data_IF_262935894644
#
_entry.id   IF_262935894644
#
_cell.length_a   1.000
_cell.length_b   1.000
_cell.length_c   1.000
_cell.angle_alpha   90.00
_cell.angle_beta   90.00
_cell.angle_gamma   90.00
#
_symmetry.space_group_name_H-M   'P 1'
#
loop_
_entity.id
_entity.type
_entity.pdbx_description
1 polymer ?
#
# COMPACT_ATOMS: atom_id res chain seq x y z
N UNK A 1 11.50 5.86 0.90
CA UNK A 1 10.45 5.22 0.09
C UNK A 1 9.19 5.56 0.01
N UNK A 2 7.79 5.22 -0.27
CA UNK A 2 6.23 5.32 -0.18
C UNK A 2 6.04 3.85 -0.25
N UNK A 3 5.56 3.51 0.87
CA UNK A 3 4.84 2.17 0.37
C UNK A 3 3.14 2.15 -0.35
N UNK A 4 2.60 2.17 -1.33
CA UNK A 4 1.33 2.45 -1.63
C UNK A 4 0.64 1.20 -1.69
N UNK A 5 -0.68 1.00 -0.65
CA UNK A 5 -1.40 -0.72 -0.95
C UNK A 5 -3.32 -0.04 -1.28
N UNK A 6 -3.31 -0.55 -2.36
CA UNK A 6 -4.75 -0.27 -3.01
C UNK A 6 -5.34 -1.26 -3.08
N UNK A 7 -6.21 -1.80 -2.16
CA UNK A 7 -6.90 -3.20 -1.57
C UNK A 7 -8.36 -3.05 -2.28
N UNK A 8 -8.72 -3.46 -3.62
CA UNK A 8 -9.92 -3.61 -3.89
C UNK A 8 -10.50 -4.83 -3.66
N UNK A 9 -11.24 -5.76 -4.25
CA UNK A 9 -12.49 -6.56 -4.18
C UNK A 9 -11.74 -7.70 -4.55
N UNK A 10 -11.10 -7.54 -5.70
CA UNK A 10 -10.62 -8.95 -6.03
C UNK A 10 -9.13 -8.83 -6.12
N UNK A 11 -9.02 -7.25 -6.11
CA UNK A 11 -7.28 -7.73 -6.05
C UNK A 11 -6.56 -6.33 -5.22
N UNK A 12 -5.41 -6.82 -4.83
CA UNK A 12 -4.87 -5.62 -3.68
C UNK A 12 -3.22 -5.45 -4.68
N UNK A 13 -3.21 -4.34 -4.52
CA UNK A 13 -1.69 -3.72 -5.45
C UNK A 13 -1.20 -3.17 -4.62
N UNK A 14 0.26 -3.66 -4.69
CA UNK A 14 1.51 -2.67 -3.66
C UNK A 14 2.09 -2.20 -4.64
N UNK A 15 2.18 -0.81 -4.02
CA UNK A 15 3.14 -0.22 -4.86
C UNK A 15 4.54 0.21 -4.16
N UNK A 16 5.89 0.86 -5.31
CA UNK A 16 7.05 1.41 -4.18
C UNK A 16 7.01 2.43 -4.89
N UNK A 17 7.00 3.80 -4.70
CA UNK A 17 7.91 4.87 -4.70
C UNK A 17 8.83 5.17 -4.34
N UNK A 18 10.13 5.64 -5.17
CA UNK A 18 11.25 5.94 -4.11
C UNK A 18 11.45 7.88 -4.04
N UNK A 19 10.11 8.29 -4.34
CA UNK A 19 10.00 9.93 -4.08
C UNK A 19 10.09 10.35 -5.63
N UNK A 20 10.58 9.71 -7.12
CA UNK A 20 10.62 10.23 -8.47
C UNK A 20 9.64 9.66 -8.83
N UNK A 21 9.62 8.02 -8.61
CA UNK A 21 8.88 7.06 -9.17
C UNK A 21 8.61 5.57 -9.32
N UNK A 22 7.73 5.31 -9.78
CA UNK A 22 7.37 3.53 -8.93
C UNK A 22 8.34 2.77 -9.63
N UNK A 23 8.97 2.50 -8.85
CA UNK A 23 9.82 1.48 -8.84
C UNK A 23 9.54 -0.48 -9.09
N UNK A 24 8.45 -0.62 -8.26
CA UNK A 24 7.87 -1.84 -8.49
C UNK A 24 6.36 -1.74 -7.90
N UNK A 25 5.85 -2.35 -8.90
CA UNK A 25 4.47 -2.76 -8.37
C UNK A 25 4.11 -4.21 -8.13
N UNK A 26 3.35 -4.60 -7.59
CA UNK A 26 3.14 -6.31 -6.91
C UNK A 26 1.60 -6.25 -7.02
N UNK A 27 1.26 -7.69 -7.17
CA UNK A 27 -0.17 -7.50 -6.86
C UNK A 27 -0.48 -9.06 -6.46
N UNK A 28 -1.55 -9.13 -5.46
CA UNK A 28 -1.83 -10.29 -4.86
C UNK A 28 -3.60 -10.39 -4.96
N UNK A 29 -4.59 -11.49 -4.67
CA UNK A 29 -5.59 -11.50 -5.22
C UNK A 29 -5.88 -10.81 -3.47
N UNK A 30 -7.35 -10.33 -3.14
CA UNK A 30 -7.84 -9.80 -1.94
C UNK A 30 -8.32 -11.29 -1.36
N UNK A 31 -7.77 -10.95 -0.14
CA UNK A 31 -8.31 -11.87 0.80
C UNK A 31 -8.30 -11.31 2.15
N UNK A 32 -9.53 -11.14 2.62
CA UNK A 32 -9.86 -10.18 4.21
C UNK A 32 -9.38 -11.08 5.10
N UNK A 33 -8.92 -11.99 4.79
CA UNK A 33 -8.81 -12.99 6.18
C UNK A 33 -7.15 -12.87 6.00
N UNK A 34 -6.54 -12.90 5.06
CA UNK A 34 -4.87 -12.46 5.50
C UNK A 34 -4.42 -11.91 6.73
N UNK A 35 -3.67 -12.28 7.56
CA UNK A 35 -3.39 -11.81 8.99
C UNK A 35 -2.28 -10.76 7.78
N UNK A 36 -1.44 -9.67 8.68
CA UNK A 36 -0.43 -8.95 9.03
C UNK A 36 0.64 -9.43 8.68
N UNK A 37 0.82 -10.95 9.73
CA UNK A 37 2.02 -11.78 9.06
C UNK A 37 2.01 -12.38 7.89
N UNK A 38 0.81 -12.82 7.50
CA UNK A 38 0.72 -13.32 5.98
C UNK A 38 1.46 -12.29 5.29
N UNK A 39 0.62 -10.93 5.03
CA UNK A 39 1.06 -10.35 3.82
C UNK A 39 2.44 -9.58 4.46
N UNK A 40 3.15 -9.82 5.34
CA UNK A 40 4.97 -8.77 5.55
C UNK A 40 5.22 -10.75 5.05
N UNK A 41 5.39 -11.73 5.38
CA UNK A 41 5.88 -12.69 4.54
C UNK A 41 6.24 -12.68 3.04
N UNK A 42 4.89 -12.18 2.26
CA UNK A 42 4.88 -12.36 1.44
C UNK A 42 5.31 -10.68 0.62
N UNK A 43 5.42 -9.81 1.41
CA UNK A 43 6.17 -8.79 0.86
C UNK A 43 7.32 -8.75 1.53
N UNK A 44 7.90 -9.34 2.05
CA UNK A 44 9.31 -9.40 2.28
C UNK A 44 10.03 -9.92 1.37
N UNK A 45 9.13 -11.21 1.25
CA UNK A 45 10.29 -12.15 -0.11
C UNK A 45 10.26 -11.55 -1.07
N UNK A 46 9.11 -10.64 -1.97
CA UNK A 46 8.82 -10.15 -2.95
C UNK A 46 9.84 -8.59 -3.16
N UNK A 47 10.54 -8.29 -1.89
CA UNK A 47 11.50 -7.02 -1.57
C UNK A 47 12.44 -7.90 -1.80
N UNK A 48 12.48 -8.92 -1.49
CA UNK A 48 13.75 -9.80 -1.22
C UNK A 48 14.66 -9.91 -3.00
N UNK A 49 13.22 -10.55 -4.01
CA UNK A 49 13.31 -11.03 -4.97
C UNK A 49 13.88 -9.75 -5.81
N UNK A 50 13.39 -8.79 -5.68
CA UNK A 50 13.48 -7.60 -6.62
C UNK A 50 14.05 -6.33 -5.85
N UNK A 51 15.11 -6.86 -4.86
CA UNK A 51 16.53 -5.77 -4.36
C UNK A 51 16.17 -4.66 -3.85
N UNK A 52 14.65 -4.40 -3.10
CA UNK A 52 13.82 -3.48 -2.43
C UNK A 52 14.52 -3.58 -0.95
N UNK A 53 15.12 -2.73 -0.12
CA UNK A 53 15.03 -2.71 0.67
C UNK A 53 13.55 -1.80 1.45
N UNK A 54 12.78 -2.61 2.60
CA UNK A 54 12.26 -2.36 2.95
C UNK A 54 12.10 -1.21 3.97
N UNK A 55 13.23 -1.54 4.86
CA UNK A 55 13.65 -0.81 5.65
C UNK A 55 13.64 1.12 5.05
N UNK A 56 14.10 1.58 4.01
CA UNK A 56 14.07 2.70 3.83
C UNK A 56 12.47 3.26 3.41
N UNK A 57 10.87 2.48 3.12
CA UNK A 57 9.91 2.84 3.60
C UNK A 57 9.85 4.08 5.02
N UNK A 58 9.28 4.71 4.53
CA UNK A 58 9.08 6.03 5.51
C UNK A 58 7.71 6.46 5.81
N UNK A 59 6.90 6.07 4.74
CA UNK A 59 5.47 6.45 4.25
C UNK A 59 4.63 5.04 4.06
N UNK A 60 3.30 4.84 4.67
CA UNK A 60 2.59 4.38 3.90
C UNK A 60 1.07 4.51 4.09
N UNK A 61 0.69 4.16 2.63
CA UNK A 61 -0.38 4.70 2.37
C UNK A 61 -2.11 3.73 1.35
N UNK A 62 -2.56 3.59 2.52
CA UNK A 62 -3.47 2.55 2.17
C UNK A 62 -5.30 3.30 1.31
N UNK A 63 -5.47 2.02 0.49
CA UNK A 63 -6.75 3.00 -0.11
C UNK A 63 -7.71 1.79 0.30
N UNK A 64 -9.01 1.66 0.52
CA UNK A 64 -9.60 -0.09 0.82
C UNK A 64 -10.50 0.54 0.65
N UNK A 65 -11.41 -0.24 -0.09
CA UNK A 65 -13.10 -0.72 0.24
C UNK A 65 -13.60 -2.09 1.01
N UNK A 66 -12.64 -2.75 1.36
CA UNK A 66 -12.14 -3.99 2.38
C UNK A 66 -12.11 -3.37 4.11
N UNK A 67 -13.70 -3.35 4.82
CA UNK A 67 -12.89 -2.98 6.17
C UNK A 67 -12.74 -3.30 6.71
N UNK A 68 -12.87 -5.03 6.73
CA UNK A 68 -11.54 -6.13 7.36
C UNK A 68 -10.40 -6.22 6.94
N UNK A 69 -9.78 -5.72 5.69
CA UNK A 69 -8.30 -5.69 5.14
C UNK A 69 -7.65 -4.04 5.96
N UNK A 70 -8.73 -3.47 6.85
CA UNK A 70 -8.03 -2.04 7.17
C UNK A 70 -6.87 -2.57 8.69
N UNK A 71 -7.65 -3.55 9.22
CA UNK A 71 -7.00 -4.02 10.25
C UNK A 71 -5.65 -4.53 10.37
N UNK A 72 -5.73 -5.13 8.99
CA UNK A 72 -4.29 -6.14 8.98
C UNK A 72 -3.51 -5.55 8.43
N UNK A 73 -3.70 -4.41 7.27
CA UNK A 73 -2.50 -3.44 6.73
C UNK A 73 -2.60 -2.50 7.70
N UNK A 74 -3.16 -2.21 8.51
CA UNK A 74 -2.15 -1.57 9.62
C UNK A 74 -1.20 -1.77 10.46
N UNK A 75 -1.71 -3.42 11.26
CA UNK A 75 -0.74 -3.71 11.72
C UNK A 75 0.60 -4.32 10.67
N UNK A 76 0.29 -4.38 9.43
CA UNK A 76 1.47 -4.50 8.74
C UNK A 76 2.68 -3.28 8.85
N UNK A 77 1.47 -2.17 8.71
CA UNK A 77 2.77 -0.82 8.76
C UNK A 77 3.01 -0.52 10.18
N UNK A 78 2.16 -0.84 11.21
CA UNK A 78 2.54 -0.83 12.43
C UNK A 78 3.81 -1.61 13.32
N UNK A 79 3.43 -2.69 12.63
CA UNK A 79 4.64 -3.92 13.12
C UNK A 79 5.94 -3.87 12.52
N UNK A 80 5.69 -4.31 11.19
CA UNK A 80 6.61 -4.54 10.24
C UNK A 80 7.69 -3.22 9.79
N UNK A 81 6.67 -2.41 9.66
CA UNK A 81 7.29 -1.32 8.78
C UNK A 81 7.53 -0.12 9.67
N UNK A 82 6.95 -0.07 11.29
CA UNK A 82 7.30 0.70 12.09
C UNK A 82 6.49 2.01 11.72
N UNK A 83 5.30 2.31 10.88
CA UNK A 83 4.99 3.58 10.67
C UNK A 83 3.70 3.40 10.82
N UNK A 84 3.11 4.82 11.22
CA UNK A 84 1.79 4.66 11.00
C UNK A 84 1.12 4.93 9.54
N UNK A 85 0.26 3.72 9.26
CA UNK A 85 -0.21 4.03 7.91
C UNK A 85 -1.32 5.38 7.60
N UNK A 86 -1.54 6.09 6.22
CA UNK A 86 -2.79 6.99 5.97
C UNK A 86 -3.85 6.18 5.46
N UNK A 87 -4.69 6.43 5.58
CA UNK A 87 -5.92 5.50 4.70
C UNK A 87 -6.37 6.62 4.45
N UNK A 88 -6.96 6.02 2.27
CA UNK A 88 -7.09 7.20 1.99
C UNK A 88 -8.70 7.14 1.80
N UNK A 89 -9.75 7.81 1.60
CA UNK A 89 -10.90 7.73 1.92
C UNK A 89 -11.99 7.50 2.31
N UNK A 90 -10.97 7.96 3.65
CA UNK A 90 -11.73 7.83 4.87
C UNK A 90 -11.93 9.66 5.22
N UNK A 91 -13.57 10.09 5.22
CA UNK A 91 -14.08 11.44 5.10
C UNK A 91 -13.55 12.05 5.89
N UNK A 92 -11.88 11.59 6.95
CA UNK A 92 -11.23 12.70 8.00
C UNK A 92 -10.24 13.31 6.95
N UNK A 93 -9.72 12.52 6.01
CA UNK A 93 -8.71 12.51 5.83
C UNK A 93 -8.71 12.98 4.17
N UNK A 94 -7.93 13.91 4.05
CA UNK A 94 -8.10 14.78 3.03
C UNK A 94 -7.55 15.12 2.03
N UNK A 95 -8.02 15.44 1.56
CA UNK A 95 -7.86 15.56 -0.25
C UNK A 95 -6.89 15.70 -0.57
N UNK A 96 -5.64 16.63 0.16
CA UNK A 96 -4.38 16.74 -0.36
C UNK A 96 -3.47 15.01 -0.33
N UNK A 97 -3.64 14.45 0.03
CA UNK A 97 -2.82 13.11 0.33
C UNK A 97 -3.14 12.41 -1.19
N UNK A 98 -4.81 12.81 -1.42
CA UNK A 98 -5.51 11.56 -2.66
C UNK A 98 -5.06 12.68 -3.81
N UNK A 99 -4.83 13.53 -3.62
CA UNK A 99 -4.49 14.28 -4.97
C UNK A 99 -3.26 13.96 -5.15
N UNK A 100 -2.34 13.90 -4.36
CA UNK A 100 -1.08 13.94 -4.68
C UNK A 100 -1.02 12.09 -5.36
N UNK A 101 -1.87 11.26 -4.72
CA UNK A 101 -1.54 9.93 -5.49
C UNK A 101 -2.61 9.47 -6.92
N UNK A 102 -3.38 10.48 -6.39
CA UNK A 102 -4.01 9.85 -7.98
C UNK A 102 -3.43 10.82 -8.73
N UNK A 103 -2.70 11.39 -9.00
CA UNK A 103 -2.51 12.08 -9.87
C UNK A 103 -2.09 11.85 -11.23
N UNK A 104 -2.30 12.13 -11.15
CA UNK A 104 -2.58 11.84 -12.60
C UNK A 104 -2.39 11.20 -13.49
N UNK A 105 -2.23 11.17 -13.68
CA UNK A 105 -1.84 10.80 -14.36
C UNK A 105 -2.01 9.43 -14.44
N UNK A 106 -2.58 8.76 -13.84
CA UNK A 106 -2.83 7.75 -13.70
C UNK A 106 -4.12 7.76 -13.65
N UNK A 107 -3.81 7.87 -13.20
CA UNK A 107 -4.52 7.09 -12.94
C UNK A 107 -5.40 7.35 -12.51
N UNK A 108 -5.74 7.36 -12.46
CA UNK A 108 -7.18 6.95 -11.90
C UNK A 108 -6.43 6.39 -10.86
N UNK A 109 -6.96 6.58 -10.05
CA UNK A 109 -6.80 6.30 -8.78
C UNK A 109 -6.38 5.16 -8.76
N UNK A 110 -7.10 4.20 -8.79
CA UNK A 110 -6.35 2.92 -8.90
C UNK A 110 -5.62 3.11 -9.74
N UNK A 111 -5.12 3.92 -10.30
CA UNK A 111 -4.13 3.93 -11.07
C UNK A 111 -3.54 4.24 -10.82
N UNK A 112 -3.13 4.95 -9.71
CA UNK A 112 -1.96 5.44 -9.18
C UNK A 112 -1.01 4.00 -9.19
N UNK A 113 -1.32 3.49 -8.62
CA UNK A 113 -0.91 2.13 -9.02
C UNK A 113 -1.31 1.38 -9.86
N UNK A 114 -1.95 1.52 -10.52
CA UNK A 114 -2.75 0.57 -11.90
C UNK A 114 -2.10 0.70 -12.90
#
# INVERSE_FOLDING_TARGET
>A
MLLAIDVGNTNTVFGIHDGESWINQWRSATDPTKTADDHAAWLWRLADMYGVDLKRIKGCVISTVVPQAQFNFRNLARRYLEIEPMFIGDPNLKTGVEVRIHRPEQVGADRIVS
#
